data_IF_129905795574
#
_entry.id   IF_129905795574
#
_cell.length_a   1.000
_cell.length_b   1.000
_cell.length_c   1.000
_cell.angle_alpha   90.00
_cell.angle_beta   90.00
_cell.angle_gamma   90.00
#
_symmetry.space_group_name_H-M   'P 1'
#
loop_
_entity.id
_entity.type
_entity.pdbx_description
1 polymer ?
#
# COMPACT_ATOMS: atom_id res chain seq x y z
N UNK A 1 -9.77 20.95 0.05
CA UNK A 1 -11.45 20.76 -0.09
C UNK A 1 -11.73 19.58 1.13
N UNK A 2 -12.53 19.83 2.61
CA UNK A 2 -12.73 18.63 3.36
C UNK A 2 -14.05 18.56 3.14
N UNK A 3 -14.85 17.19 2.57
CA UNK A 3 -15.48 16.39 2.43
C UNK A 3 -16.48 15.75 3.15
N UNK A 4 -17.67 15.73 3.98
CA UNK A 4 -18.41 14.78 4.35
C UNK A 4 -18.55 14.37 3.68
N UNK A 5 -18.53 12.57 3.82
CA UNK A 5 -18.96 11.48 3.22
C UNK A 5 -20.05 10.85 3.96
N UNK A 6 -20.78 11.67 4.85
CA UNK A 6 -21.86 10.72 5.11
C UNK A 6 -22.87 11.66 4.84
N UNK A 7 -22.47 12.32 3.88
CA UNK A 7 -24.05 13.23 3.34
C UNK A 7 -23.86 13.26 1.29
N UNK A 8 -24.52 13.89 1.02
CA UNK A 8 -24.67 14.11 -0.65
C UNK A 8 -24.64 12.70 -1.15
N UNK A 9 -24.23 12.93 -2.92
CA UNK A 9 -24.06 11.79 -3.66
C UNK A 9 -22.99 10.81 -3.11
N UNK A 10 -23.61 9.49 -3.08
CA UNK A 10 -22.30 8.25 -2.80
C UNK A 10 -20.92 8.12 -3.82
N UNK A 11 -21.83 7.65 -5.17
CA UNK A 11 -20.61 7.31 -5.52
C UNK A 11 -19.43 8.66 -6.01
N UNK A 12 -20.42 9.87 -5.98
CA UNK A 12 -19.32 11.14 -6.39
C UNK A 12 -18.27 11.39 -5.64
N UNK A 13 -18.86 11.42 -4.34
CA UNK A 13 -18.27 11.41 -3.15
C UNK A 13 -17.01 10.61 -3.15
N UNK A 14 -17.13 9.57 -3.16
CA UNK A 14 -16.44 7.99 -3.63
C UNK A 14 -15.13 8.49 -4.16
N UNK A 15 -15.76 8.59 -5.69
CA UNK A 15 -14.57 9.18 -6.65
C UNK A 15 -13.83 10.53 -6.47
N UNK A 16 -14.59 11.02 -6.27
CA UNK A 16 -13.92 12.56 -6.11
C UNK A 16 -12.69 12.62 -4.46
N UNK A 17 -13.24 11.61 -3.70
CA UNK A 17 -12.02 11.97 -2.65
C UNK A 17 -11.08 10.19 -3.15
N UNK A 18 -11.13 9.26 -3.73
CA UNK A 18 -10.32 8.42 -4.67
C UNK A 18 -9.61 9.16 -5.57
N UNK A 19 -9.66 9.70 -6.36
CA UNK A 19 -8.92 10.41 -7.66
C UNK A 19 -7.56 11.16 -7.10
N UNK A 20 -7.95 11.92 -5.59
CA UNK A 20 -6.49 12.43 -5.22
C UNK A 20 -5.21 11.38 -4.61
N UNK A 21 -6.01 10.57 -4.03
CA UNK A 21 -5.19 8.76 -3.58
C UNK A 21 -4.40 8.32 -4.75
N UNK A 22 -5.53 8.13 -6.16
CA UNK A 22 -4.65 7.48 -6.88
C UNK A 22 -3.88 8.45 -7.62
N UNK A 23 -3.92 9.65 -7.85
CA UNK A 23 -2.78 10.38 -8.32
C UNK A 23 -1.64 11.02 -7.22
N UNK A 24 -1.37 10.61 -6.19
CA UNK A 24 -0.97 10.92 -5.16
C UNK A 24 0.01 9.46 -5.81
N UNK A 25 -0.30 8.10 -5.99
CA UNK A 25 0.16 6.99 -5.60
C UNK A 25 0.89 6.73 -7.19
N UNK A 26 0.06 7.35 -8.21
CA UNK A 26 1.00 7.37 -8.93
C UNK A 26 2.05 8.28 -9.57
N UNK A 27 2.13 9.70 -8.69
CA UNK A 27 3.31 10.82 -8.57
C UNK A 27 4.58 9.77 -7.45
N UNK A 28 4.13 9.10 -6.55
CA UNK A 28 5.22 8.33 -5.89
C UNK A 28 5.46 6.97 -6.71
N UNK A 29 5.29 6.46 -7.41
CA UNK A 29 5.83 5.51 -8.43
C UNK A 29 6.47 6.32 -9.52
N UNK A 30 6.32 7.71 -10.04
CA UNK A 30 7.41 8.53 -10.86
C UNK A 30 8.32 8.78 -10.16
N UNK A 31 8.01 9.44 -8.84
CA UNK A 31 9.39 9.39 -8.15
C UNK A 31 10.63 8.68 -8.00
N UNK A 32 9.59 7.51 -7.64
CA UNK A 32 10.67 6.26 -6.99
C UNK A 32 11.48 5.99 -8.90
N UNK A 33 10.22 6.05 -9.87
CA UNK A 33 11.18 5.58 -11.12
C UNK A 33 12.31 6.85 -11.19
N UNK A 34 12.27 7.74 -11.08
CA UNK A 34 13.49 9.14 -11.76
C UNK A 34 14.56 8.70 -10.18
N UNK A 35 14.25 8.60 -9.21
CA UNK A 35 15.25 8.44 -7.92
C UNK A 35 16.10 6.94 -8.67
N UNK A 36 15.36 5.96 -9.20
CA UNK A 36 16.31 4.91 -9.97
C UNK A 36 16.81 4.94 -11.10
N UNK A 37 16.56 6.03 -11.87
CA UNK A 37 17.37 6.36 -12.96
C UNK A 37 18.01 7.33 -12.83
N UNK A 38 18.67 8.17 -12.06
CA UNK A 38 19.47 9.12 -11.36
C UNK A 38 20.93 8.04 -11.18
N UNK A 39 19.83 7.26 -9.82
CA UNK A 39 21.23 6.53 -9.38
C UNK A 39 21.92 5.29 -10.79
N UNK A 40 20.84 4.78 -11.41
CA UNK A 40 21.34 3.97 -12.63
C UNK A 40 22.14 4.60 -13.45
N UNK A 41 21.99 5.62 -13.98
CA UNK A 41 22.51 6.93 -14.74
C UNK A 41 23.86 7.40 -14.22
N UNK A 42 23.63 7.90 -13.33
CA UNK A 42 25.36 8.10 -12.71
C UNK A 42 26.21 7.73 -11.55
N UNK A 43 25.48 7.28 -11.18
CA UNK A 43 26.25 5.73 -10.15
C UNK A 43 26.85 4.45 -10.53
N UNK A 44 26.12 4.17 -11.64
CA UNK A 44 26.12 2.39 -12.43
C UNK A 44 25.54 1.79 -11.78
N UNK A 45 26.04 0.38 -12.15
CA UNK A 45 25.45 -1.01 -11.71
C UNK A 45 25.17 -1.29 -10.61
N UNK A 46 26.46 -1.04 -9.89
CA UNK A 46 26.75 -1.55 -8.41
C UNK A 46 25.84 -0.90 -7.52
N UNK A 47 25.95 0.42 -8.11
CA UNK A 47 24.95 1.57 -6.81
C UNK A 47 23.33 1.20 -7.29
N UNK A 48 22.80 0.92 -8.68
CA UNK A 48 21.65 0.47 -8.75
C UNK A 48 21.05 -0.65 -7.92
N UNK A 49 22.31 -1.94 -7.91
CA UNK A 49 21.82 -3.05 -7.69
C UNK A 49 21.70 -2.86 -6.06
N UNK A 50 22.71 -2.27 -5.39
CA UNK A 50 22.44 -1.90 -3.90
C UNK A 50 20.92 -1.23 -3.90
N UNK A 51 20.60 0.09 -4.37
CA UNK A 51 19.16 0.68 -3.94
C UNK A 51 18.46 -0.29 -4.39
N UNK A 52 18.34 -1.08 -6.18
CA UNK A 52 17.16 -1.78 -5.97
C UNK A 52 16.83 -2.96 -5.11
N UNK A 53 17.85 -3.86 -4.09
CA UNK A 53 17.87 -5.02 -3.59
C UNK A 53 17.57 -3.78 -2.05
N UNK A 54 18.09 -2.78 -1.60
CA UNK A 54 17.20 -2.10 -0.60
C UNK A 54 15.92 -1.97 -0.25
N UNK A 55 15.27 -1.65 -2.02
CA UNK A 55 14.03 -1.60 -2.21
C UNK A 55 13.21 -2.20 -1.27
N UNK A 56 13.28 -3.87 -1.06
CA UNK A 56 12.41 -4.80 -1.04
C UNK A 56 12.26 -4.96 0.53
N UNK A 57 13.74 -4.79 1.24
CA UNK A 57 13.01 -4.45 2.87
C UNK A 57 12.88 -3.16 3.02
N UNK A 58 13.01 -2.05 2.44
CA UNK A 58 12.13 -0.68 2.84
C UNK A 58 10.71 -0.84 2.34
N UNK A 59 10.58 -1.55 1.30
CA UNK A 59 8.87 -1.56 1.51
C UNK A 59 8.29 -2.20 2.22
N UNK A 60 8.56 -3.58 2.75
CA UNK A 60 8.74 -4.44 4.09
C UNK A 60 8.46 -3.43 5.38
N UNK A 61 9.42 -2.70 5.48
CA UNK A 61 9.20 -2.03 7.07
C UNK A 61 8.65 -0.92 6.83
N UNK A 62 8.49 -0.41 5.40
CA UNK A 62 7.12 0.45 5.03
C UNK A 62 5.88 0.66 5.60
N UNK A 63 5.50 -0.93 5.10
CA UNK A 63 4.56 -1.75 4.89
C UNK A 63 3.76 -1.83 6.51
N UNK A 64 4.63 -1.74 7.21
CA UNK A 64 4.35 -2.03 8.98
C UNK A 64 3.87 -0.78 9.12
N UNK A 65 4.97 0.82 9.59
CA UNK A 65 4.39 1.76 9.46
C UNK A 65 2.74 2.29 8.85
N UNK A 66 2.91 2.08 7.57
CA UNK A 66 1.72 2.07 6.88
C UNK A 66 0.46 1.52 7.57
N UNK A 67 0.51 -0.01 7.71
CA UNK A 67 -0.87 -0.67 8.24
C UNK A 67 -1.30 0.21 9.67
N UNK A 68 0.27 0.67 10.46
CA UNK A 68 -0.30 1.21 11.75
C UNK A 68 -1.30 2.50 11.44
N UNK A 69 -0.90 3.33 10.56
CA UNK A 69 -1.58 4.45 9.84
C UNK A 69 -2.63 4.31 9.58
N UNK A 70 -2.91 3.51 8.69
CA UNK A 70 -4.02 2.94 7.99
C UNK A 70 -4.74 2.65 9.18
N UNK A 71 -4.46 1.49 10.08
CA UNK A 71 -5.17 1.07 10.80
C UNK A 71 -6.19 2.16 11.96
N UNK A 72 -5.32 3.16 12.05
CA UNK A 72 -5.75 4.28 13.01
C UNK A 72 -6.52 5.27 12.86
N UNK A 73 -6.04 5.12 11.03
CA UNK A 73 -7.25 6.64 10.54
C UNK A 73 -8.46 5.72 10.50
N UNK A 74 -8.63 4.43 10.51
CA UNK A 74 -9.87 3.74 10.45
C UNK A 74 -11.16 4.20 11.46
N UNK A 75 -9.87 3.85 12.83
CA UNK A 75 -10.86 4.01 14.06
C UNK A 75 -10.74 5.71 13.87
N UNK A 76 -9.97 6.43 13.65
CA UNK A 76 -10.75 8.04 13.62
C UNK A 76 -11.62 8.09 12.99
N UNK A 77 -11.56 7.79 11.82
CA UNK A 77 -12.42 7.91 10.54
C UNK A 77 -13.93 7.43 11.04
N UNK A 78 -14.08 6.58 11.74
CA UNK A 78 -15.33 5.73 12.49
C UNK A 78 -15.36 7.41 13.60
N UNK A 79 -14.90 7.95 14.63
CA UNK A 79 -15.07 8.89 15.60
C UNK A 79 -15.74 9.93 15.30
N UNK A 80 -14.47 10.21 13.94
CA UNK A 80 -15.19 11.63 13.19
C UNK A 80 -16.60 11.69 13.15
N UNK A 81 -17.26 10.14 11.69
CA UNK A 81 -18.29 10.15 11.62
C UNK A 81 -19.54 10.22 12.58
N UNK A 82 -18.99 9.78 13.64
CA UNK A 82 -19.74 9.63 14.85
C UNK A 82 -20.58 11.18 15.76
N UNK A 83 -19.77 11.76 15.21
CA UNK A 83 -19.39 13.14 15.82
C UNK A 83 -18.79 13.13 17.33
N UNK A 84 -17.82 12.04 17.54
CA UNK A 84 -17.24 12.01 18.92
C UNK A 84 -16.26 12.54 18.68
N UNK A 85 -16.25 14.21 19.09
CA UNK A 85 -14.77 15.10 18.53
C UNK A 85 -13.43 14.48 19.89
N UNK A 86 -14.19 14.64 21.54
CA UNK A 86 -13.51 14.30 22.16
C UNK A 86 -12.82 12.90 22.50
N UNK A 87 -13.42 11.75 21.87
CA UNK A 87 -12.66 10.67 21.33
C UNK A 87 -11.73 10.91 20.52
N UNK A 88 -12.35 11.28 19.15
CA UNK A 88 -11.11 11.69 18.02
C UNK A 88 -9.99 11.92 18.79
N UNK A 89 -10.33 13.04 19.50
CA UNK A 89 -8.41 13.90 19.77
C UNK A 89 -8.38 12.84 20.80
N UNK A 90 -8.26 12.18 21.95
CA UNK A 90 -8.08 11.53 22.47
C UNK A 90 -7.10 9.95 21.69
N UNK A 91 -7.86 9.64 20.49
CA UNK A 91 -7.54 8.26 19.22
C UNK A 91 -6.52 9.41 18.45
N UNK A 92 -6.29 10.37 18.29
CA UNK A 92 -5.42 11.27 17.48
C UNK A 92 -4.12 10.93 18.77
N UNK A 93 -3.95 11.69 20.11
CA UNK A 93 -3.11 11.35 21.11
C UNK A 93 -2.28 10.15 21.06
N UNK A 94 -3.58 9.13 21.23
CA UNK A 94 -3.39 7.65 21.60
C UNK A 94 -2.22 7.34 20.36
N UNK A 95 -2.78 6.91 19.15
CA UNK A 95 -2.36 6.46 18.23
C UNK A 95 -1.09 7.10 17.39
N UNK A 96 -0.68 8.43 17.81
CA UNK A 96 0.34 9.18 17.35
C UNK A 96 1.44 8.34 18.12
N UNK A 97 0.94 8.62 19.57
CA UNK A 97 2.28 8.28 20.69
C UNK A 97 2.60 6.47 20.91
N UNK A 98 1.67 5.88 20.03
CA UNK A 98 1.69 4.19 19.67
C UNK A 98 2.49 4.16 18.63
N UNK A 99 2.54 4.73 17.59
CA UNK A 99 2.91 4.54 16.23
C UNK A 99 4.37 5.20 16.12
N UNK A 100 4.83 6.15 16.96
CA UNK A 100 5.84 7.00 17.03
C UNK A 100 6.74 6.47 17.73
N UNK A 101 5.96 5.50 18.69
CA UNK A 101 6.96 4.67 19.79
C UNK A 101 7.15 3.75 19.21
N UNK A 102 6.32 3.01 17.98
CA UNK A 102 6.89 1.46 17.08
C UNK A 102 7.78 2.10 16.15
N UNK A 103 7.66 3.03 15.79
CA UNK A 103 8.59 3.36 14.36
C UNK A 103 9.67 3.85 15.26
N UNK A 104 10.17 4.63 16.13
CA UNK A 104 11.03 4.30 16.74
C UNK A 104 11.50 3.34 17.15
N UNK A 105 10.88 1.90 17.34
CA UNK A 105 11.49 1.04 18.17
C UNK A 105 12.00 -0.13 17.05
N UNK A 106 11.23 0.16 15.65
CA UNK A 106 11.79 -0.79 15.08
C UNK A 106 12.83 -0.16 13.74
N UNK A 107 12.86 1.34 13.68
CA UNK A 107 13.98 1.99 13.66
C UNK A 107 15.57 1.49 14.51
N UNK A 108 15.36 1.37 15.79
CA UNK A 108 16.78 1.05 16.13
C UNK A 108 16.41 -0.30 16.44
N UNK A 109 15.73 -1.47 15.83
CA UNK A 109 15.89 -2.63 16.26
C UNK A 109 16.61 -2.90 14.44
N UNK A 110 16.61 -2.30 13.57
CA UNK A 110 17.12 -2.52 12.12
C UNK A 110 18.30 -2.13 11.87
N UNK A 111 18.65 -0.66 12.95
CA UNK A 111 19.94 -0.36 13.02
C UNK A 111 20.95 -1.21 14.21
N UNK A 112 20.57 -2.12 14.71
CA UNK A 112 20.94 -2.93 15.67
C UNK A 112 21.43 -4.28 15.09
N UNK A 113 20.13 -4.53 14.00
CA UNK A 113 20.54 -5.95 13.55
C UNK A 113 20.80 -5.94 11.70
N UNK A 114 21.20 -4.35 11.42
CA UNK A 114 21.57 -4.70 10.08
C UNK A 114 22.26 -5.13 9.18
N UNK A 115 23.37 -5.76 10.59
CA UNK A 115 24.49 -6.28 9.71
C UNK A 115 24.10 -7.87 9.28
N UNK A 116 22.98 -8.36 10.56
CA UNK A 116 22.89 -9.96 10.95
C UNK A 116 21.54 -9.83 8.88
N UNK A 117 20.73 -8.76 8.76
CA UNK A 117 19.97 -8.29 8.05
C UNK A 117 20.20 -8.73 6.77
N UNK A 118 22.13 -7.92 6.48
CA UNK A 118 22.25 -8.20 4.94
C UNK A 118 23.40 -9.54 4.80
N UNK A 119 23.10 -10.40 5.70
CA UNK A 119 23.90 -11.49 6.19
C UNK A 119 22.71 -12.69 5.68
N UNK A 120 21.56 -12.60 6.02
CA UNK A 120 20.38 -13.33 6.14
C UNK A 120 19.51 -13.34 4.10
N UNK A 121 20.02 -11.85 4.16
CA UNK A 121 19.44 -11.49 2.28
C UNK A 121 20.69 -12.03 1.78
N UNK A 122 21.72 -12.58 2.06
CA UNK A 122 23.11 -12.91 1.12
C UNK A 122 23.14 -12.13 0.44
N UNK A 123 23.26 -11.15 0.62
CA UNK A 123 23.79 -9.89 -0.15
C UNK A 123 25.33 -10.09 -0.52
N UNK A 124 25.60 -10.03 -1.94
CA UNK A 124 27.59 -9.67 -2.40
C UNK A 124 28.20 -8.84 -1.76
N UNK A 125 29.03 -9.71 -1.63
CA UNK A 125 30.13 -8.70 -0.52
C UNK A 125 30.68 -7.26 -1.26
N UNK A 126 30.92 -7.91 -3.09
CA UNK A 126 31.13 -6.01 -3.68
C UNK A 126 29.99 -4.90 -3.19
N UNK A 127 28.62 -5.20 -3.29
CA UNK A 127 27.63 -4.19 -3.56
C UNK A 127 27.25 -3.89 -1.67
N UNK A 128 27.84 -4.67 -0.79
CA UNK A 128 27.10 -4.80 1.22
C UNK A 128 27.93 -3.61 1.10
N UNK A 129 28.81 -3.03 1.05
CA UNK A 129 29.61 -1.51 1.54
C UNK A 129 28.39 -0.56 0.92
N UNK A 130 28.26 -0.43 -0.40
CA UNK A 130 27.10 0.52 -0.95
C UNK A 130 25.85 0.23 0.04
N UNK A 131 25.12 -1.25 0.10
CA UNK A 131 23.78 -1.26 0.29
C UNK A 131 23.90 -0.63 1.79
N UNK A 132 24.84 -1.06 2.38
CA UNK A 132 24.64 -0.15 4.20
C UNK A 132 24.74 1.02 4.26
N UNK A 133 25.87 1.87 3.29
CA UNK A 133 25.54 3.27 3.72
C UNK A 133 24.12 3.76 2.52
N UNK A 134 23.57 3.29 2.02
CA UNK A 134 22.40 3.74 2.00
C UNK A 134 21.28 3.61 2.77
N UNK A 135 21.07 1.98 3.08
CA UNK A 135 20.25 1.41 4.32
C UNK A 135 20.50 2.26 5.11
N UNK A 136 21.39 2.71 6.24
CA UNK A 136 21.71 3.23 7.03
C UNK A 136 20.78 4.84 7.18
N UNK A 137 21.63 5.75 5.99
CA UNK A 137 20.87 7.03 5.87
C UNK A 137 19.40 7.06 5.31
N UNK A 138 18.93 5.93 4.97
CA UNK A 138 17.25 5.92 4.39
C UNK A 138 16.13 5.15 6.01
N UNK A 139 16.79 4.45 6.61
CA UNK A 139 16.44 4.01 7.58
C UNK A 139 16.54 5.36 8.84
N UNK A 140 17.55 6.13 8.71
CA UNK A 140 17.16 7.12 9.65
C UNK A 140 16.10 8.11 9.13
N UNK A 141 15.57 7.54 8.02
CA UNK A 141 13.65 8.75 7.64
C UNK A 141 13.17 8.38 7.81
N UNK A 142 12.76 6.75 8.75
CA UNK A 142 11.51 6.12 8.96
C UNK A 142 10.96 7.05 9.48
N UNK A 143 10.95 7.61 10.75
CA UNK A 143 10.16 8.60 11.42
C UNK A 143 9.86 9.72 10.70
N UNK A 144 10.58 10.11 9.77
CA UNK A 144 10.24 10.69 8.63
C UNK A 144 8.66 10.36 7.60
N UNK A 145 9.02 9.11 7.29
CA UNK A 145 8.25 8.32 6.34
C UNK A 145 6.53 8.19 7.55
N UNK A 146 6.55 7.76 8.96
CA UNK A 146 5.96 7.90 9.90
C UNK A 146 5.50 9.27 9.47
N UNK A 147 6.03 10.32 10.17
CA UNK A 147 4.96 11.76 10.22
C UNK A 147 4.02 11.83 8.95
N UNK A 148 4.71 11.97 7.66
CA UNK A 148 3.75 12.13 6.52
C UNK A 148 3.10 11.24 6.61
N UNK A 149 3.42 9.88 6.33
CA UNK A 149 1.89 8.57 6.38
C UNK A 149 0.74 8.85 7.55
N UNK A 150 1.45 9.32 8.84
CA UNK A 150 0.44 10.01 9.88
C UNK A 150 -0.59 10.55 9.70
N UNK A 151 -0.23 11.74 9.40
CA UNK A 151 -0.78 13.09 8.82
C UNK A 151 -1.89 12.65 8.13
N UNK A 152 -1.23 12.26 6.97
CA UNK A 152 -2.00 12.21 5.59
C UNK A 152 -3.39 10.99 5.77
N UNK A 153 -2.71 9.92 6.35
CA UNK A 153 -3.84 9.12 7.11
C UNK A 153 -5.22 9.91 7.92
N UNK A 154 -4.79 10.51 8.99
CA UNK A 154 -5.77 11.19 9.75
C UNK A 154 -5.89 12.59 8.83
N UNK A 155 -5.54 13.20 7.62
CA UNK A 155 -6.55 14.36 7.21
C UNK A 155 -7.45 13.65 6.50
N UNK A 156 -7.20 12.00 5.50
CA UNK A 156 -7.82 11.31 4.89
C UNK A 156 -9.24 10.83 5.97
N UNK A 157 -8.68 10.36 7.08
CA UNK A 157 -9.69 10.10 7.90
C UNK A 157 -11.09 10.95 8.47
N UNK A 158 -11.02 12.36 7.93
CA UNK A 158 -11.78 13.61 8.07
C UNK A 158 -12.26 13.84 6.41
N UNK A 159 -11.77 13.04 5.42
CA UNK A 159 -12.55 13.25 4.10
C UNK A 159 -11.78 14.39 3.10
N UNK A 160 -10.32 14.38 3.71
CA UNK A 160 -9.52 15.42 2.95
C UNK A 160 -8.03 14.91 2.41
N UNK A 161 -8.50 14.28 1.20
CA UNK A 161 -7.24 13.54 0.17
C UNK A 161 -6.66 14.82 -0.59
N UNK A 162 -7.00 15.94 -0.76
CA UNK A 162 -6.14 16.63 -1.73
C UNK A 162 -4.65 17.59 -1.03
N UNK A 163 -4.87 17.45 0.39
CA UNK A 163 -3.75 17.88 1.25
C UNK A 163 -2.56 17.17 1.33
N UNK A 164 -3.15 15.99 1.24
CA UNK A 164 -1.36 15.01 1.43
C UNK A 164 -0.99 15.02 0.13
N UNK A 165 -2.00 14.57 -0.62
CA UNK A 165 -1.53 15.14 -2.71
C UNK A 165 -0.80 16.00 -2.50
N UNK A 166 -1.07 17.31 -2.68
CA UNK A 166 -0.14 18.54 -2.75
C UNK A 166 1.24 18.45 -1.99
N UNK A 167 1.37 17.84 -0.27
CA UNK A 167 2.56 17.64 0.10
C UNK A 167 3.11 16.44 -0.54
N UNK A 168 2.67 15.49 -0.88
CA UNK A 168 3.58 14.81 -1.92
C UNK A 168 3.76 15.40 -3.14
N UNK A 169 3.25 15.74 -3.70
CA UNK A 169 3.96 16.60 -4.82
C UNK A 169 5.20 17.23 -4.05
N UNK A 170 5.16 18.16 -3.35
CA UNK A 170 5.92 19.02 -3.23
C UNK A 170 6.91 18.66 -2.56
N UNK A 171 7.15 16.88 -1.90
CA UNK A 171 8.30 16.26 -1.65
C UNK A 171 9.13 15.74 -2.49
N UNK A 172 7.85 14.87 -3.87
CA UNK A 172 8.55 14.12 -4.95
C UNK A 172 9.14 15.33 -5.95
N UNK A 173 8.80 16.65 -6.25
CA UNK A 173 9.68 17.31 -6.85
C UNK A 173 10.94 17.90 -6.15
N UNK A 174 10.92 18.18 -4.38
CA UNK A 174 11.70 18.19 -4.18
C UNK A 174 12.76 16.99 -3.76
N UNK A 175 12.87 15.72 -3.96
CA UNK A 175 13.52 14.65 -4.11
C UNK A 175 14.12 15.04 -5.40
N UNK A 176 13.66 14.80 -6.49
CA UNK A 176 14.12 14.76 -7.60
C UNK A 176 15.07 16.29 -7.85
N UNK A 177 15.02 17.02 -7.34
CA UNK A 177 15.72 18.21 -7.53
C UNK A 177 17.20 18.04 -6.69
N UNK A 178 16.65 17.36 -5.23
CA UNK A 178 17.59 17.31 -4.74
C UNK A 178 18.84 15.76 -4.46
N UNK A 179 18.19 14.52 -5.57
CA UNK A 179 19.02 13.68 -6.09
C UNK A 179 19.92 14.30 -6.77
N UNK A 180 19.49 15.01 -8.30
CA UNK A 180 20.27 15.96 -9.02
C UNK A 180 21.27 16.45 -8.41
N UNK A 181 21.09 17.21 -7.17
CA UNK A 181 22.20 18.10 -6.85
C UNK A 181 23.19 17.14 -5.47
N UNK A 182 22.65 16.41 -4.77
CA UNK A 182 23.65 15.68 -4.13
C UNK A 182 24.38 14.70 -5.02
N UNK A 183 23.65 14.16 -6.20
CA UNK A 183 24.72 12.87 -6.84
C UNK A 183 25.59 13.71 -7.70
N UNK A 184 25.50 14.99 -9.11
CA UNK A 184 25.82 15.52 -9.63
C UNK A 184 26.63 16.38 -9.10
N UNK A 185 26.25 17.70 -8.21
CA UNK A 185 27.02 18.50 -8.13
C UNK A 185 27.86 18.30 -6.74
N UNK A 186 27.29 17.59 -5.63
CA UNK A 186 27.83 17.30 -4.18
C UNK A 186 28.42 16.22 -4.68
N UNK A 187 28.87 14.91 -5.27
CA UNK A 187 29.18 13.88 -5.57
C UNK A 187 28.94 12.75 -4.24
N UNK A 188 27.80 13.07 -3.47
CA UNK A 188 27.61 11.93 -2.43
C UNK A 188 27.33 10.73 -2.81
N UNK A 189 27.07 10.42 -4.06
CA UNK A 189 27.10 8.91 -4.26
C UNK A 189 25.88 8.63 -3.83
N UNK A 190 25.56 7.08 -3.56
CA UNK A 190 24.36 6.43 -3.34
C UNK A 190 24.04 7.04 -1.57
N UNK A 191 24.49 7.59 -1.39
CA UNK A 191 24.21 8.74 0.30
C UNK A 191 23.48 9.42 0.08
N UNK A 192 23.88 10.56 -1.43
CA UNK A 192 23.51 11.93 -1.45
C UNK A 192 21.62 11.34 -1.88
N UNK A 193 21.50 10.32 -3.04
CA UNK A 193 19.78 10.12 -3.00
C UNK A 193 19.35 9.32 -1.47
N UNK A 194 19.94 8.71 -1.22
CA UNK A 194 19.10 8.67 0.36
C UNK A 194 18.68 9.59 1.44
N UNK A 195 19.80 10.54 1.32
CA UNK A 195 19.77 11.92 1.96
C UNK A 195 18.82 13.17 1.67
N UNK A 196 18.55 13.09 0.32
CA UNK A 196 17.76 13.59 -0.39
C UNK A 196 16.24 13.14 -0.41
N UNK A 197 15.72 11.57 -0.69
CA UNK A 197 14.44 11.11 -0.07
C UNK A 197 14.38 11.16 1.30
N UNK A 198 15.17 11.04 2.50
CA UNK A 198 15.20 11.44 3.59
C UNK A 198 14.40 12.70 3.88
N UNK A 199 14.93 13.66 3.48
CA UNK A 199 15.25 15.49 3.77
C UNK A 199 13.49 15.86 2.81
N UNK A 200 13.74 15.08 1.96
CA UNK A 200 11.97 15.43 1.69
C UNK A 200 10.63 14.80 1.92
N UNK A 201 10.99 13.58 2.29
CA UNK A 201 9.91 13.27 3.46
C UNK A 201 9.79 13.83 4.39
N UNK A 202 10.99 14.33 5.33
CA UNK A 202 10.91 14.70 6.28
C UNK A 202 9.92 16.74 6.24
N UNK A 203 10.72 17.06 5.02
CA UNK A 203 10.21 18.41 4.84
C UNK A 203 8.61 18.15 4.72
N UNK A 204 8.03 17.27 4.11
CA UNK A 204 6.72 16.89 3.97
C UNK A 204 5.91 15.91 5.10
N UNK A 205 6.62 15.60 5.55
CA UNK A 205 5.98 15.08 7.21
C UNK A 205 5.97 16.62 8.11
N UNK A 206 6.72 17.25 8.37
CA UNK A 206 6.85 17.94 9.29
C UNK A 206 5.68 19.36 8.75
N UNK A 207 5.94 19.78 7.16
CA UNK A 207 4.96 20.78 6.64
C UNK A 207 3.33 19.87 6.80
N UNK A 208 2.69 18.61 6.68
CA UNK A 208 1.65 18.52 6.65
C UNK A 208 1.25 18.17 8.07
N UNK A 209 2.10 18.10 8.83
CA UNK A 209 1.56 17.73 10.07
C UNK A 209 1.91 19.57 11.11
N UNK A 210 2.71 20.50 10.66
CA UNK A 210 2.11 21.51 11.00
C UNK A 210 1.00 22.40 10.34
N UNK A 211 0.60 21.79 9.06
CA UNK A 211 -0.29 22.47 8.23
C UNK A 211 -1.73 21.68 8.72
N UNK A 212 -1.45 20.49 9.14
CA UNK A 212 -2.87 20.03 10.11
C UNK A 212 -2.96 20.42 11.65
N UNK A 213 -1.63 20.99 12.22
CA UNK A 213 -2.29 21.51 13.90
C UNK A 213 -2.99 22.77 13.60
N UNK A 214 -2.66 23.66 12.29
CA UNK A 214 -3.20 25.11 11.96
C UNK A 214 -4.23 25.17 11.87
N UNK A 215 -4.86 24.18 10.72
CA UNK A 215 -5.87 24.43 9.99
C UNK A 215 -6.88 23.26 10.40
N UNK A 216 -6.48 22.54 11.36
CA UNK A 216 -7.70 21.60 11.98
C UNK A 216 -7.27 21.64 13.28
N UNK A 217 -7.83 22.83 14.11
CA UNK A 217 -7.78 22.50 15.52
C UNK A 217 -8.87 21.69 16.40
N UNK A 218 -9.85 20.85 14.99
CA UNK A 218 -10.76 19.65 15.97
C UNK A 218 -9.61 18.65 15.89
N UNK A 219 -8.48 18.34 15.64
CA UNK A 219 -7.81 17.25 15.31
C UNK A 219 -7.14 17.47 16.54
N UNK A 220 -6.59 18.64 16.87
CA UNK A 220 -5.67 18.65 17.83
C UNK A 220 -5.90 18.14 19.19
N UNK A 221 -4.96 17.19 19.83
CA UNK A 221 -5.33 16.97 21.45
C UNK A 221 -5.34 17.91 22.34
N UNK A 222 -6.82 18.45 23.64
CA UNK A 222 -6.10 19.30 23.98
C UNK A 222 -5.80 18.50 25.47
N UNK A 223 -4.86 18.77 26.51
CA UNK A 223 -4.52 18.69 27.94
C UNK A 223 -5.70 17.42 28.21
N UNK A 224 -6.63 17.91 28.04
CA UNK A 224 -7.98 16.91 28.71
C UNK A 224 -7.96 15.39 27.64
N UNK A 225 -7.52 15.87 26.79
CA UNK A 225 -7.61 14.73 25.66
C UNK A 225 -6.44 13.58 25.97
N UNK A 226 -5.27 14.03 26.56
CA UNK A 226 -3.98 13.60 26.80
C UNK A 226 -3.99 12.04 28.27
N UNK A 227 -4.51 11.38 27.96
CA UNK A 227 -5.40 10.43 28.38
C UNK A 227 -5.05 9.05 28.31
N UNK A 228 -4.91 8.11 28.68
CA UNK A 228 -4.70 6.59 28.31
C UNK A 228 -5.71 6.12 28.61
N UNK A 229 -6.54 6.22 27.54
CA UNK A 229 -8.07 5.25 27.67
C UNK A 229 -8.14 3.41 27.05
N UNK A 230 -7.79 2.53 28.11
CA UNK A 230 -7.55 1.18 27.84
C UNK A 230 -8.87 0.35 26.34
N UNK A 231 -9.59 1.06 26.88
CA UNK A 231 -10.88 0.48 25.48
C UNK A 231 -10.66 0.86 24.34
N UNK A 232 -10.26 2.75 24.29
CA UNK A 232 -10.14 3.00 23.08
C UNK A 232 -8.45 3.19 22.62
N UNK A 233 -7.48 2.50 23.18
CA UNK A 233 -6.34 2.23 23.14
C UNK A 233 -6.62 0.78 22.75
N UNK A 234 -6.93 0.15 22.91
CA UNK A 234 -7.84 -1.33 22.58
C UNK A 234 -8.28 -1.51 20.90
N UNK A 235 -8.99 -0.40 20.84
CA UNK A 235 -9.68 -0.85 19.18
C UNK A 235 -8.69 -0.14 18.37
N UNK A 236 -7.89 0.92 18.93
CA UNK A 236 -6.96 1.23 17.62
C UNK A 236 -5.42 0.17 17.38
N UNK A 237 -5.29 -0.79 18.64
CA UNK A 237 -4.03 -1.20 18.66
C UNK A 237 -4.71 -2.85 17.72
N UNK A 238 -5.89 -3.06 17.95
CA UNK A 238 -6.54 -4.16 17.00
C UNK A 238 -6.92 -3.64 15.31
N UNK A 239 -7.21 -2.15 15.52
CA UNK A 239 -7.11 -2.23 14.34
C UNK A 239 -6.02 -1.83 12.91
N UNK A 240 -5.05 -0.74 14.28
CA UNK A 240 -3.26 -0.63 13.48
C UNK A 240 -2.65 -1.96 13.34
N UNK A 241 -2.73 -2.58 14.17
CA UNK A 241 -1.71 -4.42 14.55
C UNK A 241 -2.25 -5.12 13.33
N UNK A 242 -3.83 -5.62 12.93
CA UNK A 242 -4.18 -6.04 12.12
C UNK A 242 -4.26 -5.41 10.47
N UNK A 243 -4.08 -4.59 10.63
CA UNK A 243 -4.03 -3.74 9.30
C UNK A 243 -2.55 -3.79 9.01
N UNK A 244 -1.66 -3.56 10.05
CA UNK A 244 -0.20 -3.99 9.90
C UNK A 244 0.04 -5.26 9.46
N UNK A 245 -0.26 -6.16 10.09
CA UNK A 245 0.22 -7.49 9.85
C UNK A 245 -0.82 -8.03 7.94
N UNK A 246 -1.31 -7.43 8.40
CA UNK A 246 -2.13 -8.01 6.38
C UNK A 246 -1.27 -7.37 5.67
N UNK A 247 -0.90 -6.04 5.84
CA UNK A 247 0.17 -5.49 4.76
C UNK A 247 1.40 -6.16 4.29
N UNK A 248 2.04 -6.44 5.32
CA UNK A 248 3.08 -7.24 5.68
C UNK A 248 2.75 -8.50 4.74
N UNK A 249 1.79 -9.05 5.29
CA UNK A 249 1.44 -10.42 4.75
C UNK A 249 2.23 -10.18 2.69
N UNK A 250 0.50 -9.27 2.32
CA UNK A 250 0.50 -9.00 0.83
C UNK A 250 2.00 -8.64 0.28
N UNK A 251 2.75 -8.17 1.03
CA UNK A 251 4.04 -7.93 0.85
C UNK A 251 4.86 -9.07 0.46
N UNK A 252 5.05 -10.07 1.59
CA UNK A 252 5.69 -11.59 1.63
C UNK A 252 4.93 -12.11 0.65
N UNK A 253 3.98 -12.39 0.66
CA UNK A 253 3.48 -13.46 -0.13
C UNK A 253 3.52 -13.61 -2.11
N UNK A 254 4.01 -12.24 -1.87
CA UNK A 254 4.35 -11.74 -3.89
C UNK A 254 6.32 -12.32 -3.59
N UNK A 255 6.58 -12.05 -2.62
CA UNK A 255 8.33 -12.60 -2.37
C UNK A 255 8.33 -14.08 -2.50
N UNK A 256 7.25 -15.19 -2.20
CA UNK A 256 7.49 -16.60 -2.07
C UNK A 256 7.10 -16.79 -3.79
N UNK A 257 6.31 -16.24 -4.19
CA UNK A 257 6.01 -16.87 -5.61
C UNK A 257 7.28 -16.49 -6.62
N UNK A 258 7.87 -15.12 -6.23
CA UNK A 258 9.01 -14.57 -7.10
C UNK A 258 9.99 -15.79 -7.12
N UNK A 259 10.41 -16.40 -5.89
CA UNK A 259 11.39 -17.80 -6.02
C UNK A 259 10.93 -18.49 -6.44
N UNK A 260 9.64 -19.32 -6.45
CA UNK A 260 9.10 -19.82 -7.53
C UNK A 260 9.45 -20.09 -8.71
N UNK A 261 9.00 -18.37 -9.48
CA UNK A 261 9.26 -18.55 -10.95
C UNK A 261 10.56 -18.11 -11.20
N UNK A 262 11.84 -17.54 -10.55
CA UNK A 262 12.69 -17.86 -10.76
C UNK A 262 13.63 -18.97 -11.06
N UNK A 263 12.97 -20.22 -10.44
CA UNK A 263 13.52 -21.66 -10.54
C UNK A 263 13.15 -22.05 -12.17
N UNK A 264 12.36 -21.63 -12.88
CA UNK A 264 12.10 -21.54 -14.49
C UNK A 264 12.88 -21.17 -15.27
N UNK A 265 13.81 -20.21 -14.91
CA UNK A 265 14.64 -20.13 -15.90
C UNK A 265 14.22 -18.33 -16.02
N UNK A 266 15.58 -17.68 -16.97
CA UNK A 266 15.65 -16.45 -17.12
C UNK A 266 14.84 -15.89 -18.26
N UNK A 267 14.29 -16.54 -19.03
CA UNK A 267 12.89 -16.08 -19.64
C UNK A 267 11.47 -15.27 -19.09
N UNK A 268 11.48 -16.58 -18.36
CA UNK A 268 10.10 -16.64 -17.58
C UNK A 268 10.58 -15.90 -16.30
N UNK A 269 11.72 -15.45 -15.72
CA UNK A 269 11.92 -14.32 -14.71
C UNK A 269 12.03 -13.07 -14.97
N UNK A 270 12.18 -12.94 -16.46
CA UNK A 270 12.18 -11.08 -17.03
C UNK A 270 10.91 -11.27 -17.40
N UNK A 271 9.86 -11.96 -18.24
CA UNK A 271 8.00 -11.65 -18.71
C UNK A 271 7.56 -11.50 -17.28
N UNK A 272 7.81 -12.29 -16.30
CA UNK A 272 6.90 -11.62 -14.89
C UNK A 272 7.18 -11.15 -13.96
N UNK A 273 8.96 -9.93 -14.47
CA UNK A 273 9.33 -8.88 -13.70
C UNK A 273 8.47 -7.64 -14.80
N UNK A 274 8.28 -8.24 -15.85
CA UNK A 274 7.98 -7.15 -16.83
C UNK A 274 5.96 -6.92 -16.48
N UNK A 275 5.44 -8.14 -16.43
CA UNK A 275 4.43 -8.28 -16.09
C UNK A 275 3.64 -8.05 -14.50
N UNK A 276 4.87 -8.56 -13.89
CA UNK A 276 4.09 -7.40 -12.28
C UNK A 276 3.79 -5.88 -12.42
N UNK A 277 5.02 -5.22 -12.78
CA UNK A 277 4.98 -3.91 -13.37
C UNK A 277 3.26 -3.47 -14.12
N UNK A 278 3.41 -3.76 -14.78
CA UNK A 278 1.97 -3.81 -15.58
C UNK A 278 0.63 -3.84 -14.88
N UNK A 279 0.69 -5.15 -13.99
CA UNK A 279 -0.22 -5.32 -12.97
C UNK A 279 -0.36 -4.68 -11.59
N UNK A 280 0.83 -4.14 -11.48
CA UNK A 280 0.70 -2.82 -10.48
C UNK A 280 0.21 -1.73 -10.78
N UNK A 281 0.45 -1.32 -11.76
CA UNK A 281 -0.45 -0.08 -12.74
C UNK A 281 -2.03 -0.08 -12.54
N UNK A 282 -2.04 -1.45 -13.12
CA UNK A 282 -3.60 -1.57 -13.90
C UNK A 282 -4.27 -1.93 -11.93
N UNK A 283 -4.26 -2.16 -11.57
CA UNK A 283 -4.69 -2.58 -10.25
C UNK A 283 -4.62 -1.57 -9.07
N UNK A 284 -3.74 -0.63 -9.16
CA UNK A 284 -3.61 0.53 -8.18
C UNK A 284 -4.11 1.54 -7.59
N UNK A 285 -5.56 1.60 -9.02
CA UNK A 285 -6.27 2.64 -8.87
C UNK A 285 -7.69 1.88 -8.01
N UNK A 286 -7.56 0.90 -8.58
CA UNK A 286 -8.89 -0.08 -7.81
C UNK A 286 -8.30 -0.03 -6.05
N UNK A 287 -7.32 -0.48 -6.05
CA UNK A 287 -6.61 -0.48 -4.37
C UNK A 287 -6.87 0.93 -3.97
N UNK A 288 -6.72 1.96 -4.31
CA UNK A 288 -6.83 3.34 -4.00
C UNK A 288 -8.33 3.55 -3.97
N UNK A 289 -9.34 3.04 -4.57
CA UNK A 289 -10.97 2.84 -4.32
C UNK A 289 -11.13 2.31 -3.43
N UNK A 290 -10.33 1.25 -3.31
CA UNK A 290 -10.74 0.14 -1.96
C UNK A 290 -10.51 0.80 -0.53
N UNK A 291 -9.51 1.90 -0.73
CA UNK A 291 -8.89 2.40 0.85
C UNK A 291 -9.86 4.20 1.12
N UNK A 292 -10.06 4.48 -0.22
CA UNK A 292 -11.28 5.37 -0.38
C UNK A 292 -13.06 4.81 0.34
N UNK A 293 -13.24 3.90 -0.72
CA UNK A 293 -14.25 2.96 0.06
C UNK A 293 -14.29 3.03 1.72
N UNK A 294 -13.22 2.45 2.57
CA UNK A 294 -12.64 1.90 3.55
C UNK A 294 -13.40 3.27 4.79
N UNK A 295 -12.90 4.32 4.25
CA UNK A 295 -13.03 5.80 4.75
C UNK A 295 -14.52 6.52 4.50
N UNK A 296 -15.32 6.10 3.55
CA UNK A 296 -16.21 6.20 3.28
C UNK A 296 -17.89 4.95 4.22
N UNK A 297 -16.97 4.41 4.24
CA UNK A 297 -18.13 2.85 5.28
C UNK A 297 -17.30 3.63 7.16
N UNK A 298 -16.27 3.76 7.21
CA UNK A 298 -16.00 4.06 8.49
C UNK A 298 -16.75 5.24 9.07
N UNK A 299 -16.88 6.54 8.17
CA UNK A 299 -17.70 7.47 8.68
C UNK A 299 -19.03 6.98 8.39
N UNK A 300 -19.58 6.07 7.82
CA UNK A 300 -20.85 6.39 7.73
C UNK A 300 -21.41 4.86 8.86
N UNK A 301 -20.02 3.73 9.25
CA UNK A 301 -20.33 3.03 10.32
C UNK A 301 -20.65 4.12 11.92
N UNK A 302 -19.61 4.63 12.01
CA UNK A 302 -19.58 5.52 13.00
C UNK A 302 -20.68 6.23 13.33
N UNK A 303 -21.31 7.19 12.09
CA UNK A 303 -22.54 7.72 12.11
C UNK A 303 -24.13 7.02 12.06
N UNK A 304 -23.85 6.22 12.59
CA UNK A 304 -24.86 4.81 12.15
C UNK A 304 -25.60 4.98 11.84
N UNK A 305 -25.10 5.14 10.20
CA UNK A 305 -25.77 5.24 8.36
C UNK A 305 -26.10 3.54 7.94
N UNK A 306 -26.47 2.73 8.32
CA UNK A 306 -26.54 1.38 7.49
C UNK A 306 -27.19 1.30 6.23
N UNK A 307 -28.03 2.05 5.90
CA UNK A 307 -28.65 1.84 4.49
C UNK A 307 -27.63 3.32 3.25
N UNK A 308 -26.92 3.59 4.11
CA UNK A 308 -25.72 4.26 3.12
C UNK A 308 -25.06 3.61 3.12
N UNK A 309 -24.53 3.00 3.85
CA UNK A 309 -23.39 1.41 4.27
C UNK A 309 -23.78 0.47 2.91
N UNK A 310 -24.97 0.21 2.84
CA UNK A 310 -25.66 -0.50 2.18
C UNK A 310 -25.33 0.00 0.75
N UNK A 311 -25.81 1.10 0.12
CA UNK A 311 -25.88 1.50 -1.17
C UNK A 311 -24.33 2.38 -1.63
N UNK A 312 -23.61 2.53 -0.19
CA UNK A 312 -22.01 2.23 -0.61
C UNK A 312 -21.62 0.96 -1.44
N UNK A 313 -21.69 -0.14 -0.36
CA UNK A 313 -20.98 -1.20 -1.17
C UNK A 313 -21.26 -1.81 -2.28
N UNK A 314 -22.83 -1.12 -2.87
CA UNK A 314 -23.59 -1.38 -4.18
C UNK A 314 -22.78 -0.66 -5.25
N UNK A 315 -22.70 0.28 -4.91
CA UNK A 315 -22.20 1.49 -5.52
C UNK A 315 -20.60 1.24 -6.33
N UNK A 316 -19.84 1.20 -4.80
CA UNK A 316 -18.50 0.92 -5.01
C UNK A 316 -17.80 -0.53 -5.99
N UNK A 317 -18.88 -1.21 -5.49
CA UNK A 317 -18.82 -2.78 -6.20
C UNK A 317 -19.21 -2.75 -7.98
N UNK A 318 -20.12 -1.75 -8.30
CA UNK A 318 -20.46 -1.26 -9.56
C UNK A 318 -19.36 -0.51 -10.41
N UNK A 319 -18.73 0.26 -9.16
CA UNK A 319 -18.11 1.04 -10.10
C UNK A 319 -16.45 0.31 -9.95
N UNK A 320 -16.05 -0.05 -8.91
CA UNK A 320 -14.83 -0.96 -9.20
C UNK A 320 -15.11 -1.85 -10.50
N UNK A 321 -16.07 -3.05 -10.62
CA UNK A 321 -16.57 -3.69 -11.56
C UNK A 321 -16.21 -2.85 -13.31
N UNK A 322 -17.06 -2.28 -12.98
CA UNK A 322 -16.63 -1.27 -14.76
C UNK A 322 -15.55 -1.46 -14.84
N UNK A 323 -14.86 -0.27 -13.76
CA UNK A 323 -13.13 0.03 -13.77
C UNK A 323 -12.32 -1.11 -14.24
N UNK A 324 -12.76 -2.58 -13.13
CA UNK A 324 -11.95 -4.07 -13.65
C UNK A 324 -12.26 -4.65 -14.75
N UNK A 325 -13.36 -4.54 -15.49
CA UNK A 325 -14.16 -4.74 -16.75
C UNK A 325 -12.48 -3.82 -17.68
N UNK A 326 -13.00 -2.98 -17.89
CA UNK A 326 -12.79 -2.09 -18.25
C UNK A 326 -10.93 -2.08 -18.88
N UNK A 327 -10.22 -2.40 -17.70
CA UNK A 327 -9.04 -2.28 -17.28
C UNK A 327 -8.42 -3.60 -17.69
N UNK A 328 -8.95 -4.92 -17.41
CA UNK A 328 -9.25 -6.29 -18.17
C UNK A 328 -8.96 -6.34 -19.65
N UNK A 329 -10.19 -5.75 -20.25
CA UNK A 329 -10.22 -5.65 -21.81
C UNK A 329 -8.82 -5.25 -22.06
N UNK A 330 -8.89 -3.62 -22.01
CA UNK A 330 -7.18 -2.88 -22.22
C UNK A 330 -6.18 -3.77 -21.83
N UNK A 331 -5.54 -4.54 -20.76
CA UNK A 331 -4.96 -5.12 -20.86
C UNK A 331 -4.37 -6.45 -21.58
N UNK A 332 -5.77 -7.13 -21.79
CA UNK A 332 -5.31 -8.82 -22.58
C UNK A 332 -5.36 -8.05 -24.05
N UNK A 333 -6.29 -6.64 -24.20
CA UNK A 333 -6.39 -6.38 -25.96
C UNK A 333 -4.78 -6.18 -25.88
N UNK A 334 -4.03 -5.14 -25.26
CA UNK A 334 -2.81 -4.58 -25.88
C UNK A 334 -1.53 -5.03 -25.00
N UNK A 335 -1.56 -6.55 -24.59
CA UNK A 335 -0.73 -7.22 -23.46
C UNK A 335 0.59 -7.69 -24.06
N UNK A 336 0.87 -7.28 -25.53
CA UNK A 336 1.80 -7.87 -26.23
C UNK A 336 2.68 -6.16 -26.67
N UNK A 337 2.01 -5.26 -27.12
CA UNK A 337 2.67 -3.81 -26.91
C UNK A 337 2.71 -3.24 -25.31
N UNK A 338 2.08 -3.75 -24.18
CA UNK A 338 2.38 -3.51 -22.69
C UNK A 338 3.48 -3.85 -22.37
N UNK A 339 3.82 -5.40 -23.21
CA UNK A 339 5.34 -5.63 -22.46
C UNK A 339 6.75 -5.58 -23.18
N UNK A 340 6.48 -5.08 -24.73
CA UNK A 340 7.17 -4.08 -25.64
C UNK A 340 7.87 -2.90 -24.69
N UNK A 341 6.99 -2.68 -24.24
CA UNK A 341 7.81 -1.11 -23.54
C UNK A 341 8.71 -1.30 -22.35
N UNK A 342 8.84 -3.14 -21.78
CA UNK A 342 10.43 -3.32 -20.91
C UNK A 342 11.13 -4.20 -21.44
N UNK A 343 10.46 -4.67 -22.87
CA UNK A 343 11.34 -5.95 -23.58
C UNK A 343 11.41 -5.88 -25.01
N UNK A 344 12.84 -6.12 -25.41
CA UNK A 344 13.05 -5.65 -26.81
C UNK A 344 11.70 -7.12 -27.68
N UNK A 345 11.17 -6.51 -28.64
CA UNK A 345 10.25 -7.08 -29.78
C UNK A 345 10.91 -8.66 -29.97
N UNK A 346 12.09 -8.37 -30.64
CA UNK A 346 12.77 -9.53 -30.43
C UNK A 346 13.03 -10.70 -29.59
N UNK A 347 12.97 -10.81 -28.68
CA UNK A 347 12.52 -11.48 -27.45
C UNK A 347 11.54 -12.32 -27.47
N UNK A 348 10.84 -12.76 -28.34
CA UNK A 348 9.64 -13.71 -29.26
C UNK A 348 9.44 -14.71 -27.88
N UNK A 349 10.53 -15.26 -26.91
CA UNK A 349 9.81 -16.33 -26.16
C UNK A 349 9.26 -15.10 -24.69
N UNK A 350 10.54 -14.08 -24.53
CA UNK A 350 10.03 -13.23 -23.11
C UNK A 350 8.25 -12.72 -23.30
N UNK A 351 8.28 -12.22 -24.51
CA UNK A 351 6.89 -11.62 -25.33
C UNK A 351 5.84 -12.74 -24.50
N UNK A 352 5.89 -13.49 -25.30
CA UNK A 352 4.87 -14.67 -25.17
C UNK A 352 4.81 -15.08 -23.75
N UNK A 353 5.39 -15.32 -23.16
CA UNK A 353 5.49 -16.08 -21.93
C UNK A 353 4.41 -14.20 -20.97
N UNK A 354 5.15 -12.87 -20.74
CA UNK A 354 4.32 -12.01 -20.39
C UNK A 354 2.83 -12.16 -21.01
N UNK A 355 2.77 -11.71 -22.19
CA UNK A 355 1.45 -12.02 -22.75
C UNK A 355 0.14 -13.06 -22.10
N UNK A 356 1.06 -14.16 -21.96
CA UNK A 356 0.45 -15.36 -21.62
C UNK A 356 -0.17 -15.44 -19.77
N UNK A 357 0.86 -14.86 -19.35
CA UNK A 357 0.65 -14.09 -18.14
C UNK A 357 -0.58 -13.08 -17.91
N UNK A 358 -0.40 -12.42 -18.44
CA UNK A 358 -1.15 -10.77 -18.71
C UNK A 358 -2.78 -11.55 -18.61
N UNK A 359 -2.70 -12.08 -19.89
CA UNK A 359 -3.81 -12.93 -20.50
C UNK A 359 -4.91 -13.36 -18.87
N UNK A 360 -3.94 -14.37 -18.01
CA UNK A 360 -4.43 -15.37 -17.24
C UNK A 360 -5.13 -14.22 -16.25
N UNK A 361 -3.90 -13.40 -15.72
CA UNK A 361 -4.36 -12.43 -14.66
C UNK A 361 -5.02 -11.69 -14.89
N UNK A 362 -4.66 -10.81 -15.93
CA UNK A 362 -5.08 -9.48 -16.62
C UNK A 362 -6.89 -9.72 -17.10
N UNK A 363 -7.56 -11.03 -17.18
CA UNK A 363 -8.35 -11.17 -17.31
C UNK A 363 -9.34 -11.28 -15.77
N UNK A 364 -8.63 -11.81 -14.81
CA UNK A 364 -9.64 -11.50 -13.40
C UNK A 364 -9.17 -10.14 -13.07
N UNK A 365 -8.82 -9.49 -13.07
CA UNK A 365 -8.81 -7.87 -12.20
C UNK A 365 -9.95 -7.98 -11.46
N UNK A 366 -11.30 -8.33 -12.05
CA UNK A 366 -12.72 -8.26 -11.38
C UNK A 366 -12.29 -8.96 -9.94
N UNK A 367 -11.98 -9.99 -9.48
CA UNK A 367 -11.44 -10.25 -8.39
C UNK A 367 -10.82 -9.87 -7.03
N UNK A 368 -9.23 -9.24 -7.85
CA UNK A 368 -8.84 -8.59 -6.62
C UNK A 368 -9.60 -6.83 -6.78
N UNK A 369 -10.49 -6.49 -7.20
CA UNK A 369 -10.78 -5.52 -7.41
C UNK A 369 -11.75 -5.68 -6.17
N UNK A 370 -13.01 -6.93 -6.12
CA UNK A 370 -13.72 -6.72 -5.01
C UNK A 370 -12.95 -7.78 -3.51
N UNK A 371 -11.68 -7.83 -3.72
CA UNK A 371 -10.98 -8.31 -2.69
C UNK A 371 -10.32 -6.53 -1.47
N UNK A 372 -10.30 -6.02 -3.02
CA UNK A 372 -9.64 -4.50 -2.26
C UNK A 372 -10.84 -3.81 -1.21
N UNK A 373 -12.27 -3.80 -1.80
CA UNK A 373 -13.14 -3.41 -1.78
C UNK A 373 -13.34 -4.44 0.14
N UNK A 374 -13.31 -5.49 -0.21
CA UNK A 374 -13.87 -6.59 1.19
C UNK A 374 -12.43 -5.92 2.40
N UNK A 375 -11.75 -6.02 2.24
CA UNK A 375 -10.29 -5.70 2.95
C UNK A 375 -11.28 -4.19 3.85
N UNK A 376 -11.56 -3.09 2.46
CA UNK A 376 -12.08 -1.79 2.89
C UNK A 376 -12.92 -1.61 3.77
N UNK A 377 -13.77 -2.78 3.47
CA UNK A 377 -14.97 -3.05 4.56
C UNK A 377 -14.76 -3.39 5.84
N UNK A 378 -13.80 -4.71 6.14
CA UNK A 378 -14.14 -4.94 7.32
C UNK A 378 -12.82 -4.38 8.22
N UNK A 379 -12.58 -3.58 7.83
CA UNK A 379 -11.53 -2.92 8.11
C UNK A 379 -12.48 -1.84 9.14
N UNK A 380 -13.13 -1.12 7.84
CA UNK A 380 -13.96 0.15 8.33
C UNK A 380 -15.10 -0.32 9.52
N UNK A 381 -15.70 -1.71 9.48
CA UNK A 381 -16.51 -1.85 10.34
C UNK A 381 -15.85 -2.45 11.51
N UNK A 382 -14.90 -2.28 12.44
CA UNK A 382 -14.20 -2.33 13.63
C UNK A 382 -13.91 -4.13 13.71
N UNK A 383 -13.83 -4.85 12.08
CA UNK A 383 -13.52 -6.23 12.41
C UNK A 383 -12.24 -6.69 11.43
N UNK A 384 -10.90 -5.63 11.79
CA UNK A 384 -9.83 -6.13 10.90
C UNK A 384 -9.02 -7.13 10.67
N UNK A 385 -9.42 -8.01 11.80
CA UNK A 385 -8.91 -9.74 11.41
C UNK A 385 -9.59 -10.53 10.31
N UNK A 386 -10.54 -9.94 10.04
CA UNK A 386 -11.19 -10.67 8.58
C UNK A 386 -10.82 -10.43 7.79
N UNK A 387 -10.19 -9.02 7.17
CA UNK A 387 -8.69 -8.68 6.12
C UNK A 387 -7.92 -9.65 6.51
N UNK A 388 -6.91 -10.09 7.51
CA UNK A 388 -6.31 -10.70 7.48
C UNK A 388 -6.13 -11.78 7.30
N UNK A 389 -7.45 -12.89 7.64
CA UNK A 389 -8.09 -14.12 7.10
C UNK A 389 -8.28 -14.47 5.63
N UNK A 390 -8.87 -13.16 4.98
CA UNK A 390 -8.68 -12.91 3.11
C UNK A 390 -7.07 -13.43 2.94
N UNK A 391 -6.96 -12.06 3.18
CA UNK A 391 -5.10 -11.93 2.97
C UNK A 391 -4.63 -13.38 3.02
N UNK A 392 -4.58 -13.91 3.86
CA UNK A 392 -4.19 -15.59 4.34
C UNK A 392 -4.62 -16.35 3.83
N UNK A 393 -5.80 -16.64 3.31
CA UNK A 393 -6.78 -17.10 2.35
C UNK A 393 -6.45 -17.09 0.67
N UNK A 394 -6.35 -15.51 0.81
CA UNK A 394 -5.99 -15.09 -1.07
C UNK A 394 -4.30 -15.82 -1.08
N UNK A 395 -3.31 -15.08 -0.25
CA UNK A 395 -1.74 -15.67 -0.81
C UNK A 395 -1.44 -16.93 -0.33
N UNK A 396 -2.07 -17.48 1.11
CA UNK A 396 -1.60 -18.44 1.08
C UNK A 396 -1.78 -20.02 0.21
N UNK A 397 -3.09 -19.26 0.07
CA UNK A 397 -3.87 -20.65 -1.86
C UNK A 397 -2.99 -20.00 -2.55
N UNK A 398 -2.87 -19.21 -3.27
CA UNK A 398 -1.81 -18.65 -4.18
C UNK A 398 -0.53 -19.33 -4.27
N UNK A 399 0.12 -19.43 -2.92
CA UNK A 399 1.48 -19.80 -2.86
C UNK A 399 1.48 -21.35 -2.87
N UNK A 400 0.28 -22.15 -2.06
CA UNK A 400 -0.11 -24.01 -2.21
C UNK A 400 -0.07 -23.92 -3.57
N UNK A 401 -0.98 -23.17 -4.13
CA UNK A 401 -1.25 -23.48 -5.75
C UNK A 401 -0.15 -23.25 -6.78
N UNK A 402 0.23 -22.74 -6.11
CA UNK A 402 1.82 -22.06 -7.87
C UNK A 402 2.38 -23.32 -6.98
N UNK A 403 3.73 -24.04 -5.80
CA UNK A 403 3.84 -24.51 -6.09
C UNK A 403 3.51 -26.16 -6.29
N UNK A 404 2.05 -26.67 -6.19
CA UNK A 404 1.14 -27.79 -6.45
C UNK A 404 0.91 -27.84 -8.15
N UNK A 405 0.54 -26.78 -8.85
CA UNK A 405 0.32 -26.30 -9.88
C UNK A 405 1.41 -26.45 -10.63
N UNK A 406 2.56 -26.27 -10.54
CA UNK A 406 4.00 -26.06 -11.03
C UNK A 406 4.73 -27.55 -11.34
N UNK A 407 4.47 -28.54 -10.15
CA UNK A 407 4.90 -29.40 -10.42
C UNK A 407 4.13 -30.24 -11.02
N UNK A 408 3.04 -30.10 -11.75
CA UNK A 408 1.85 -30.27 -12.77
C UNK A 408 2.35 -30.55 -13.91
N UNK A 409 1.88 -31.27 -15.16
CA UNK A 409 1.79 -30.63 -16.32
C UNK A 409 1.61 -29.00 -17.22
N UNK A 410 1.01 -28.39 -16.37
CA UNK A 410 0.63 -26.79 -16.48
C UNK A 410 2.02 -26.00 -16.32
N UNK A 411 3.01 -26.65 -15.38
CA UNK A 411 4.56 -25.82 -15.19
C UNK A 411 3.80 -24.08 -14.63
N UNK A 412 4.75 -23.65 -15.65
CA UNK A 412 4.32 -21.83 -15.48
C UNK A 412 2.92 -21.59 -15.34
N UNK A 413 2.04 -22.15 -16.68
CA UNK A 413 0.96 -21.39 -16.24
C UNK A 413 0.17 -21.88 -14.78
N UNK A 414 0.57 -23.08 -14.34
CA UNK A 414 -0.18 -23.18 -12.62
C UNK A 414 0.53 -22.33 -11.81
N UNK A 415 0.96 -21.33 -12.04
CA UNK A 415 1.64 -20.94 -11.11
C UNK A 415 1.04 -19.34 -11.32
N UNK A 416 0.53 -18.89 -12.65
CA UNK A 416 -0.75 -17.69 -13.13
C UNK A 416 -1.51 -17.90 -12.60
N UNK A 417 -2.18 -19.33 -13.29
CA UNK A 417 -3.99 -19.47 -12.20
C UNK A 417 -3.99 -19.62 -10.73
N UNK A 418 -2.95 -20.07 -10.00
CA UNK A 418 -2.90 -19.41 -8.97
C UNK A 418 -3.37 -18.58 -8.06
N UNK A 419 -3.09 -17.43 -8.50
CA UNK A 419 -3.29 -15.95 -8.37
C UNK A 419 -4.91 -15.31 -8.45
N UNK A 420 -5.46 -15.61 -9.57
CA UNK A 420 -7.09 -15.50 -9.73
C UNK A 420 -7.74 -16.64 -8.80
N UNK A 421 -7.32 -17.37 -9.11
CA UNK A 421 -8.01 -18.61 -7.59
C UNK A 421 -7.70 -18.45 -6.52
N UNK A 422 -6.68 -18.07 -6.02
CA UNK A 422 -6.80 -17.12 -4.47
C UNK A 422 -7.76 -15.99 -4.38
N UNK A 423 -7.80 -15.15 -5.22
CA UNK A 423 -8.65 -13.88 -5.47
C UNK A 423 -9.94 -14.76 -5.14
N UNK A 424 -10.65 -15.54 -6.24
CA UNK A 424 -12.21 -15.87 -6.00
C UNK A 424 -12.31 -16.37 -4.40
N UNK A 425 -11.30 -17.43 -3.93
CA UNK A 425 -11.79 -18.16 -2.67
C UNK A 425 -11.50 -17.14 -1.66
N UNK A 426 -10.82 -15.68 -2.07
CA UNK A 426 -11.05 -14.82 -0.31
C UNK A 426 -12.22 -14.09 -1.10
N UNK A 427 -12.89 -13.87 -2.15
CA UNK A 427 -14.27 -13.45 -2.30
C UNK A 427 -15.12 -13.83 -1.59
N UNK A 428 -15.03 -15.16 -2.20
CA UNK A 428 -15.95 -16.34 -1.60
C UNK A 428 -15.96 -16.27 -0.21
N UNK A 429 -15.14 -16.53 0.67
CA UNK A 429 -14.92 -15.96 2.04
C UNK A 429 -15.66 -14.93 2.69
N UNK A 430 -15.24 -13.89 1.96
CA UNK A 430 -15.56 -12.68 2.18
C UNK A 430 -17.08 -12.48 2.52
N UNK A 431 -17.05 -12.63 1.05
CA UNK A 431 -18.36 -12.17 0.51
C UNK A 431 -19.99 -13.32 1.91
N UNK A 432 -19.44 -14.36 2.04
CA UNK A 432 -20.38 -15.75 2.25
C UNK A 432 -20.59 -14.87 3.44
N UNK A 433 -19.16 -14.44 4.65
CA UNK A 433 -19.25 -13.83 5.76
C UNK A 433 -20.47 -12.67 5.85
N UNK A 434 -19.96 -11.46 5.09
CA UNK A 434 -21.04 -10.80 4.98
C UNK A 434 -22.50 -10.92 5.08
N UNK A 435 -23.03 -12.17 4.12
CA UNK A 435 -23.95 -12.37 4.36
C UNK A 435 -24.49 -13.04 5.37
N UNK A 436 -23.67 -13.80 6.12
CA UNK A 436 -23.91 -14.66 7.70
C UNK A 436 -24.34 -13.59 8.65
N UNK A 437 -23.37 -12.83 8.27
CA UNK A 437 -23.50 -11.82 10.00
C UNK A 437 -24.86 -10.96 9.43
N UNK A 438 -25.42 -11.02 8.49
CA UNK A 438 -26.21 -9.78 7.95
C UNK A 438 -27.91 -10.57 8.55
N UNK A 439 -27.90 -11.79 8.56
CA UNK A 439 -28.97 -12.83 8.83
C UNK A 439 -28.42 -13.07 9.92
N UNK A 440 -28.26 -13.09 11.10
CA UNK A 440 -27.90 -12.76 12.47
C UNK A 440 -28.19 -11.65 13.13
N UNK A 441 -27.75 -10.57 12.15
CA UNK A 441 -28.61 -9.00 12.82
C UNK A 441 -29.67 -8.98 12.46
N UNK A 442 -30.48 -9.71 11.72
CA UNK A 442 -31.70 -9.37 11.30
C UNK A 442 -32.68 -10.46 11.89
N UNK A 443 -31.79 -11.52 13.16
CA UNK A 443 -32.33 -12.26 13.55
C UNK A 443 -32.99 -12.34 15.11
N UNK A 444 -31.33 -11.09 15.39
CA UNK A 444 -31.79 -10.94 16.83
C UNK A 444 -32.62 -9.28 16.83
#
# INVERSE_FOLDING_TARGET
>A
MQRSLTQGSITRNMLLFALPLMCGNLLQQMYNIADTWVVGRFLGADALAAVGSSYTLMTFLTSIVLGLCMGSGAAISMQYGGGEEARMRQSVFQSFALIAGISLAVNLLVYLGLNGILWVLRVPVEIRPLMKQYLVMIFGGIFATFLYNYFANLLRAIGNSMVPLVFLAVSSILNVVLDLVCVLVLHWGVQGAAIATVFSQFVSGVGIGLYTLKQFPELCPRREDCKWDKHNLGTILNLSVMTSVQQSIMNFGILMVQGLVNSFGTVIMAAFAAAVKIDSFAYMPVQDFGNAFSTYVAQNYGANQPERIRKGIRSAAATSAVFCICISVLVCLFAAPLIQIFMDPSQTGIVAAGVHYLHIEGACYLGIGMLFLLYGYYRAVNQPGMSVILTIASLGTRVALAYLLSATPLGVTGIWLSVPIGWALADAIGIGYYFKNKKTKAAA
#
